data_IF_434904725364
#
_entry.id   IF_434904725364
#
_cell.length_a   1.000
_cell.length_b   1.000
_cell.length_c   1.000
_cell.angle_alpha   90.00
_cell.angle_beta   90.00
_cell.angle_gamma   90.00
#
_symmetry.space_group_name_H-M   'P 1'
#
loop_
_entity.id
_entity.type
_entity.pdbx_description
1 polymer ?
#
# COMPACT_ATOMS: atom_id res chain seq x y z
N UNK A 1 -2.84 4.24 -9.13
CA UNK A 1 -3.16 4.02 -8.00
C UNK A 1 -4.89 2.42 -8.40
N UNK A 2 -4.32 1.21 -7.50
CA UNK A 2 -5.49 -0.11 -7.40
C UNK A 2 -6.65 0.44 -6.57
N UNK A 3 -8.14 0.19 -7.06
CA UNK A 3 -9.02 0.45 -5.92
C UNK A 3 -9.02 -0.44 -5.28
N UNK A 4 -8.91 -0.69 -3.74
CA UNK A 4 -8.83 -1.48 -2.42
C UNK A 4 -10.34 -1.22 -1.54
N UNK A 5 -10.34 -2.46 -0.67
CA UNK A 5 -11.49 -1.97 0.13
C UNK A 5 -10.64 -2.15 1.49
N UNK A 6 -10.62 -1.41 3.13
CA UNK A 6 -10.74 -1.42 3.98
C UNK A 6 -11.82 -2.29 4.66
N UNK A 7 -11.74 -3.25 5.45
CA UNK A 7 -12.80 -3.91 6.53
C UNK A 7 -12.47 -3.53 7.64
N UNK A 8 -13.81 -3.45 8.46
CA UNK A 8 -13.68 -2.78 9.76
C UNK A 8 -15.29 -3.40 10.29
N UNK A 9 -15.43 -3.30 11.74
CA UNK A 9 -16.41 -3.81 12.57
C UNK A 9 -16.50 -2.15 13.45
N UNK A 10 -18.03 -2.89 13.94
CA UNK A 10 -18.59 -1.70 14.98
C UNK A 10 -19.16 -3.26 15.65
N UNK A 11 -18.55 -3.62 17.00
CA UNK A 11 -18.81 -4.46 18.13
C UNK A 11 -20.18 -3.99 18.49
N UNK A 12 -20.86 -3.07 18.59
CA UNK A 12 -22.06 -3.01 19.20
C UNK A 12 -22.98 -3.17 18.03
N UNK A 13 -23.06 -3.52 16.84
CA UNK A 13 -23.67 -3.48 16.25
C UNK A 13 -23.96 -4.89 15.39
N UNK A 14 -23.11 -5.65 16.13
CA UNK A 14 -22.88 -7.26 15.25
C UNK A 14 -23.83 -8.17 16.04
N UNK A 15 -24.77 -8.54 15.47
CA UNK A 15 -25.72 -9.54 16.36
C UNK A 15 -25.09 -11.25 16.45
N UNK A 16 -24.67 -11.45 15.82
CA UNK A 16 -23.87 -12.93 15.46
C UNK A 16 -22.61 -12.63 15.62
N UNK A 17 -21.73 -12.79 16.85
CA UNK A 17 -20.26 -12.51 16.18
C UNK A 17 -19.33 -13.56 15.86
N UNK A 18 -19.63 -14.79 16.36
CA UNK A 18 -19.08 -16.24 16.11
C UNK A 18 -19.39 -16.49 14.24
N UNK A 19 -20.53 -15.96 13.61
CA UNK A 19 -20.87 -16.24 11.95
C UNK A 19 -19.66 -14.94 11.63
N UNK A 20 -20.03 -13.83 12.03
CA UNK A 20 -18.82 -12.61 11.66
C UNK A 20 -17.53 -13.05 11.44
N UNK A 21 -17.04 -13.26 12.79
CA UNK A 21 -15.17 -14.18 13.16
C UNK A 21 -15.31 -14.99 11.79
N UNK A 22 -15.79 -15.91 11.72
CA UNK A 22 -15.77 -17.07 10.71
C UNK A 22 -15.90 -16.64 9.66
N UNK A 23 -16.92 -16.12 8.95
CA UNK A 23 -16.86 -15.60 7.48
C UNK A 23 -15.65 -14.54 7.31
N UNK A 24 -14.99 -13.41 7.75
CA UNK A 24 -13.77 -12.74 7.90
C UNK A 24 -12.51 -13.53 8.02
N UNK A 25 -12.47 -14.44 8.63
CA UNK A 25 -11.08 -15.17 8.60
C UNK A 25 -11.31 -16.10 7.25
N UNK A 26 -12.34 -16.94 6.75
CA UNK A 26 -12.38 -17.32 5.79
C UNK A 26 -12.08 -16.49 4.34
N UNK A 27 -12.73 -15.37 4.19
CA UNK A 27 -12.62 -14.64 3.05
C UNK A 27 -11.33 -13.75 3.17
N UNK A 28 -10.40 -13.16 4.24
CA UNK A 28 -9.77 -12.65 4.64
C UNK A 28 -7.89 -12.93 5.06
N UNK A 29 -8.44 -14.33 4.88
CA UNK A 29 -6.92 -15.65 5.33
C UNK A 29 -6.37 -15.20 6.80
N UNK A 30 -7.36 -14.67 7.56
CA UNK A 30 -6.81 -14.17 9.01
C UNK A 30 -7.05 -15.60 10.28
N UNK A 31 -6.32 -15.10 10.84
CA UNK A 31 -6.22 -16.39 12.44
C UNK A 31 -7.70 -16.08 13.18
N UNK A 32 -8.17 -16.81 13.56
CA UNK A 32 -9.23 -16.66 14.37
C UNK A 32 -9.32 -15.14 15.45
N UNK A 33 -7.75 -16.37 16.55
CA UNK A 33 -7.46 -15.54 17.52
C UNK A 33 -7.36 -13.86 17.56
N UNK A 34 -6.56 -13.55 16.23
CA UNK A 34 -6.40 -12.12 15.91
C UNK A 34 -7.80 -11.76 15.43
N UNK A 35 -8.94 -11.98 14.87
CA UNK A 35 -9.98 -11.13 14.44
C UNK A 35 -11.10 -11.32 15.33
N UNK A 36 -10.91 -12.58 15.94
CA UNK A 36 -11.68 -12.52 17.41
C UNK A 36 -11.37 -11.40 18.42
N UNK A 37 -10.05 -11.57 18.60
CA UNK A 37 -9.72 -9.70 19.58
C UNK A 37 -10.01 -8.29 19.08
N UNK A 38 -9.98 -8.69 17.77
CA UNK A 38 -10.71 -7.32 17.06
C UNK A 38 -12.01 -7.05 17.48
N UNK A 39 -12.74 -8.15 16.90
CA UNK A 39 -14.05 -7.84 16.83
C UNK A 39 -15.00 -8.29 18.30
N UNK A 40 -14.15 -8.39 18.99
CA UNK A 40 -15.07 -8.39 20.70
C UNK A 40 -14.59 -7.43 20.95
N UNK A 41 -13.70 -6.44 20.41
CA UNK A 41 -13.15 -5.06 21.40
C UNK A 41 -14.19 -3.89 21.57
N UNK A 42 -14.90 -4.04 22.66
CA UNK A 42 -15.65 -2.60 22.61
C UNK A 42 -15.26 -1.11 22.10
N UNK A 43 -15.21 -0.82 20.53
CA UNK A 43 -14.61 0.15 20.16
C UNK A 43 -15.86 0.86 19.12
N UNK A 44 -15.70 2.29 19.08
CA UNK A 44 -16.54 2.42 17.97
C UNK A 44 -16.54 2.11 16.75
N UNK A 45 -15.59 2.01 16.03
CA UNK A 45 -14.89 0.94 14.94
C UNK A 45 -13.80 0.44 15.18
N UNK A 46 -13.45 -0.66 14.79
CA UNK A 46 -12.06 -1.63 14.67
C UNK A 46 -11.88 -2.13 13.07
N UNK A 47 -10.58 -1.46 13.06
CA UNK A 47 -10.00 -2.07 11.43
C UNK A 47 -9.62 -3.59 11.91
N UNK A 48 -10.17 -4.33 10.75
CA UNK A 48 -9.78 -6.22 10.68
C UNK A 48 -8.37 -5.58 9.62
N UNK A 49 -9.09 -5.06 8.39
CA UNK A 49 -8.21 -5.29 7.50
C UNK A 49 -8.07 -4.31 6.64
N UNK A 50 -6.98 -3.76 5.95
CA UNK A 50 -6.82 -2.62 4.78
C UNK A 50 -6.26 -3.22 3.88
N UNK A 51 -6.41 -2.55 2.63
CA UNK A 51 -5.49 -3.26 1.52
C UNK A 51 -6.59 -4.19 0.72
N UNK A 52 -7.94 -4.66 1.31
CA UNK A 52 -8.33 -5.68 0.68
C UNK A 52 -9.09 -5.72 -0.74
N UNK A 53 -8.19 -6.43 -1.78
CA UNK A 53 -8.44 -6.86 -2.99
C UNK A 53 -10.47 -5.99 -3.20
N UNK A 54 -10.93 -5.71 -4.08
CA UNK A 54 -12.01 -5.05 -4.36
C UNK A 54 -13.53 -5.94 -4.81
N UNK A 55 -12.89 -7.38 -5.50
CA UNK A 55 -13.50 -8.23 -5.43
C UNK A 55 -13.89 -9.17 -4.03
N UNK A 56 -13.09 -9.09 -2.78
CA UNK A 56 -13.26 -9.31 -1.65
C UNK A 56 -14.00 -9.03 -0.71
N UNK A 57 -13.64 -7.60 -0.98
CA UNK A 57 -14.53 -6.69 -0.23
C UNK A 57 -15.93 -6.48 -0.94
N UNK A 58 -16.91 -6.80 -2.08
CA UNK A 58 -17.80 -6.83 -2.67
C UNK A 58 -18.10 -8.09 -2.18
N UNK A 59 -17.71 -9.00 -1.75
CA UNK A 59 -18.14 -10.44 -1.13
C UNK A 59 -18.39 -10.40 -0.37
N UNK A 60 -17.81 -9.66 0.81
CA UNK A 60 -18.13 -9.25 2.52
C UNK A 60 -19.69 -8.59 2.69
N UNK A 61 -19.14 -7.68 1.54
CA UNK A 61 -20.31 -6.67 1.91
C UNK A 61 -21.87 -7.35 1.51
N UNK A 62 -22.00 -8.45 0.25
CA UNK A 62 -22.78 -9.61 -0.11
C UNK A 62 -23.05 -10.36 0.73
N UNK A 63 -22.49 -10.61 2.06
CA UNK A 63 -23.16 -11.78 3.20
C UNK A 63 -23.95 -10.18 4.39
N UNK A 64 -23.84 -8.78 4.04
CA UNK A 64 -24.74 -8.10 4.53
C UNK A 64 -25.07 -8.34 6.21
N UNK A 65 -23.96 -9.03 6.73
CA UNK A 65 -23.98 -8.61 8.30
C UNK A 65 -23.49 -7.66 8.45
N UNK A 66 -24.58 -7.66 9.90
CA UNK A 66 -24.64 -5.84 10.64
C UNK A 66 -23.28 -5.62 11.23
N UNK A 67 -22.67 -4.57 10.92
CA UNK A 67 -21.79 -4.52 12.06
C UNK A 67 -20.33 -4.33 11.26
N UNK A 68 -20.72 -5.43 10.22
CA UNK A 68 -19.87 -5.10 8.95
C UNK A 68 -19.35 -4.13 8.04
N UNK A 69 -18.11 -3.31 8.28
CA UNK A 69 -18.30 -2.27 7.24
C UNK A 69 -17.15 -2.51 6.17
N UNK A 70 -17.60 -1.85 4.45
CA UNK A 70 -16.55 -2.31 3.88
C UNK A 70 -16.18 -1.13 2.91
N UNK A 71 -15.22 -0.16 3.32
CA UNK A 71 -15.13 0.60 2.73
C UNK A 71 -14.20 0.58 1.66
N UNK A 72 -14.46 1.95 0.68
CA UNK A 72 -13.52 1.92 -0.60
C UNK A 72 -12.54 2.64 -0.39
N UNK A 73 -11.33 2.56 -0.90
CA UNK A 73 -10.28 3.03 -0.26
C UNK A 73 -8.53 2.73 -1.56
N UNK A 74 -8.02 3.21 -1.92
CA UNK A 74 -6.82 3.02 -2.92
C UNK A 74 -5.40 3.20 -2.14
N UNK A 75 -4.84 2.05 -3.26
CA UNK A 75 -3.69 1.76 -2.93
C UNK A 75 -2.86 2.10 -3.87
N UNK A 76 -1.19 2.63 -3.68
CA UNK A 76 -0.08 2.81 -4.64
C UNK A 76 -0.38 1.88 -5.89
N UNK A 77 -0.12 1.37 -6.87
CA UNK A 77 0.50 0.39 -7.51
C UNK A 77 1.49 0.47 -8.74
N UNK A 78 2.41 -0.09 -8.75
CA UNK A 78 3.59 0.30 -9.92
C UNK A 78 3.65 -0.92 -10.59
N UNK A 79 3.40 -0.64 -11.51
CA UNK A 79 2.77 -1.25 -12.88
C UNK A 79 4.57 -2.16 -13.22
N UNK A 80 5.53 -1.21 -13.19
CA UNK A 80 6.79 -1.48 -13.59
C UNK A 80 7.81 -2.32 -12.65
N UNK A 81 6.95 -2.43 -11.34
CA UNK A 81 7.83 -3.36 -10.09
C UNK A 81 8.94 -2.74 -9.70
N UNK A 82 9.62 -2.93 -9.77
CA UNK A 82 11.09 -2.53 -9.84
C UNK A 82 11.83 -1.40 -10.27
N UNK A 83 11.55 -1.24 -11.40
CA UNK A 83 12.01 0.07 -12.06
C UNK A 83 12.04 1.09 -11.66
N UNK A 84 13.14 1.84 -11.90
CA UNK A 84 13.56 3.17 -11.36
C UNK A 84 13.23 3.00 -9.67
N UNK A 85 13.03 2.08 -8.79
CA UNK A 85 12.68 1.90 -7.02
C UNK A 85 12.99 3.05 -6.60
N UNK A 86 14.29 2.91 -6.59
CA UNK A 86 15.08 3.51 -5.76
C UNK A 86 14.78 5.41 -5.87
N UNK A 87 14.79 5.70 -6.99
CA UNK A 87 13.88 6.93 -7.12
C UNK A 87 12.76 7.21 -7.15
N UNK A 88 11.68 6.47 -7.88
CA UNK A 88 10.33 6.95 -7.35
C UNK A 88 9.95 6.65 -5.56
N UNK A 89 10.50 5.80 -5.20
CA UNK A 89 9.91 5.50 -4.22
C UNK A 89 8.93 4.19 -3.51
N UNK A 90 8.19 4.17 -2.33
CA UNK A 90 7.07 3.66 -2.19
C UNK A 90 6.30 4.28 -1.13
N UNK A 91 4.91 4.35 -1.16
CA UNK A 91 3.86 4.53 0.08
C UNK A 91 3.70 3.80 1.17
N UNK A 92 3.20 4.31 2.02
CA UNK A 92 3.20 2.94 3.48
C UNK A 92 2.12 2.65 3.83
N UNK A 93 0.89 1.69 4.54
CA UNK A 93 -0.06 1.37 4.73
C UNK A 93 -0.98 2.83 4.84
N UNK A 94 -0.77 3.93 5.30
CA UNK A 94 -1.95 4.81 5.05
C UNK A 94 -1.44 6.04 4.09
N UNK A 95 -1.27 5.50 2.74
CA UNK A 95 -0.64 6.20 1.24
C UNK A 95 0.58 7.04 1.69
N UNK A 96 0.60 7.40 2.64
CA UNK A 96 2.18 8.29 3.15
C UNK A 96 3.16 7.81 2.05
N UNK A 97 4.17 8.94 1.57
CA UNK A 97 5.61 8.68 0.95
C UNK A 97 6.55 8.19 2.08
N UNK A 98 7.28 6.83 1.66
CA UNK A 98 7.95 6.66 2.68
C UNK A 98 9.70 7.21 2.46
N UNK A 99 9.83 6.98 1.22
CA UNK A 99 11.12 7.13 0.73
C UNK A 99 10.62 7.61 -0.96
N UNK A 100 12.27 8.31 -2.00
CA UNK A 100 12.44 9.20 -2.94
C UNK A 100 11.19 10.34 -3.24
N UNK A 101 10.79 9.94 -4.78
CA UNK A 101 9.95 10.78 -5.04
C UNK A 101 8.58 11.03 -4.22
N UNK A 102 8.11 9.60 -4.15
CA UNK A 102 6.95 9.68 -3.54
C UNK A 102 7.03 10.20 -1.90
N UNK A 103 8.02 10.66 -1.00
CA UNK A 103 8.23 11.06 0.54
C UNK A 103 8.55 12.86 -0.36
N UNK A 104 8.75 12.73 -1.30
CA UNK A 104 9.21 14.07 -1.68
C UNK A 104 8.22 15.23 -2.09
N UNK A 105 7.46 14.77 -2.53
CA UNK A 105 5.65 15.05 -3.37
C UNK A 105 4.82 14.84 -2.54
N UNK A 106 4.85 13.90 -1.36
CA UNK A 106 3.97 13.42 -0.85
C UNK A 106 2.88 14.36 -0.11
N UNK A 107 2.96 15.42 -0.06
CA UNK A 107 1.69 16.82 0.12
C UNK A 107 1.18 17.04 -0.95
N UNK A 108 1.51 17.21 -2.09
CA UNK A 108 0.81 17.16 -3.63
C UNK A 108 0.57 15.57 -4.23
N UNK A 109 0.67 14.90 -3.65
CA UNK A 109 0.71 13.36 -4.21
C UNK A 109 -0.98 12.80 -3.49
N UNK A 110 -0.73 12.63 -2.46
CA UNK A 110 -1.70 12.34 -0.86
C UNK A 110 -2.89 12.74 -1.66
N UNK A 111 -3.68 13.92 -1.55
CA UNK A 111 -4.98 13.97 -2.14
C UNK A 111 -5.15 14.90 -0.67
N UNK A 112 -6.58 14.53 -0.12
CA UNK A 112 -7.19 14.73 0.37
C UNK A 112 -8.16 14.00 0.72
N UNK A 113 -8.78 13.01 2.41
CA UNK A 113 -9.70 12.00 2.51
C UNK A 113 -11.00 12.90 2.44
N UNK A 114 -12.34 11.90 1.47
CA UNK A 114 -13.09 12.03 2.28
C UNK A 114 -13.66 11.85 3.61
N UNK A 115 -14.89 12.31 3.69
CA UNK A 115 -15.59 12.57 4.95
C UNK A 115 -16.68 11.75 5.38
N UNK A 116 -17.43 10.71 5.59
CA UNK A 116 -18.85 10.11 5.72
C UNK A 116 -19.05 10.40 7.09
N UNK A 117 -20.25 11.15 7.56
CA UNK A 117 -20.72 11.51 8.89
C UNK A 117 -22.17 10.64 8.77
N UNK A 118 -22.17 9.83 9.68
CA UNK A 118 -23.29 9.01 9.48
C UNK A 118 -23.93 9.76 10.99
N UNK A 119 -25.10 10.16 11.54
CA UNK A 119 -26.01 10.32 12.96
C UNK A 119 -26.21 9.17 13.15
N UNK A 120 -25.41 9.19 14.89
CA UNK A 120 -25.84 7.87 15.72
C UNK A 120 -26.51 8.26 16.72
N UNK A 121 -27.33 7.19 17.61
CA UNK A 121 -27.62 7.55 18.64
C UNK A 121 -26.93 7.52 19.76
N UNK A 122 -27.42 7.99 20.93
CA UNK A 122 -26.43 7.76 22.42
C UNK A 122 -25.72 6.91 22.57
N UNK A 123 -26.38 5.08 22.25
CA UNK A 123 -25.52 4.17 22.12
C UNK A 123 -24.19 3.83 20.84
N UNK A 124 -24.32 4.84 20.29
CA UNK A 124 -23.51 4.81 18.82
C UNK A 124 -23.91 3.97 17.79
N UNK A 125 -25.52 3.74 17.48
CA UNK A 125 -26.45 2.50 16.94
C UNK A 125 -26.53 3.77 15.21
N UNK A 126 -25.87 3.33 14.60
CA UNK A 126 -26.27 4.07 13.07
C UNK A 126 -27.73 4.38 13.04
N UNK A 127 -28.45 5.29 12.79
CA UNK A 127 -29.88 6.08 12.30
C UNK A 127 -30.18 5.06 10.93
N UNK A 128 -31.01 4.62 10.86
CA UNK A 128 -31.32 3.91 9.40
C UNK A 128 -32.09 5.14 8.50
N UNK A 129 -32.47 6.09 9.49
CA UNK A 129 -33.34 7.32 8.86
C UNK A 129 -32.72 8.62 8.50
N UNK A 130 -31.38 8.49 8.72
CA UNK A 130 -30.18 9.95 8.98
C UNK A 130 -29.93 10.06 7.38
N UNK A 131 -30.06 11.20 6.85
CA UNK A 131 -28.88 11.52 5.36
C UNK A 131 -27.81 11.52 5.89
N UNK A 132 -27.10 10.45 5.37
CA UNK A 132 -25.43 10.54 5.44
C UNK A 132 -24.98 11.79 4.66
N UNK A 133 -24.14 12.37 5.58
CA UNK A 133 -23.36 13.63 4.59
C UNK A 133 -22.20 13.19 4.82
N UNK A 134 -21.98 13.34 3.50
CA UNK A 134 -20.91 13.03 2.49
C UNK A 134 -20.38 13.99 1.91
N UNK A 135 -19.04 13.98 2.39
CA UNK A 135 -17.65 14.70 1.34
C UNK A 135 -16.64 13.91 0.81
N UNK A 136 -16.71 14.28 -0.44
CA UNK A 136 -16.22 13.68 -1.75
C UNK A 136 -14.63 13.56 -1.21
N UNK A 137 -13.65 13.26 -1.35
CA UNK A 137 -12.11 13.28 -1.51
C UNK A 137 -11.80 13.54 -2.30
N UNK A 138 -10.68 14.56 -2.22
CA UNK A 138 -9.87 15.59 -3.63
C UNK A 138 -8.92 14.67 -3.79
N UNK A 139 -8.17 13.99 -4.89
CA UNK A 139 -7.35 13.79 -5.51
C UNK A 139 -6.35 14.16 -5.54
N UNK A 140 -4.91 13.48 -5.32
CA UNK A 140 -3.79 14.17 -5.25
C UNK A 140 -3.24 14.53 -6.57
N UNK A 141 -2.46 15.27 -7.22
CA UNK A 141 -1.66 15.47 -8.07
C UNK A 141 -0.63 14.50 -8.81
N UNK A 142 -0.63 14.65 -10.14
CA UNK A 142 0.07 13.78 -10.77
C UNK A 142 1.59 14.34 -10.98
N UNK A 143 2.24 13.73 -10.53
CA UNK A 143 4.04 14.23 -11.00
C UNK A 143 4.24 13.44 -12.36
N UNK A 144 4.64 14.48 -12.92
CA UNK A 144 5.90 13.77 -14.26
C UNK A 144 6.82 14.44 -14.54
N UNK A 145 7.96 12.94 -14.65
CA UNK A 145 9.33 12.92 -14.73
C UNK A 145 9.88 13.06 -15.73
N UNK A 146 10.86 13.96 -15.85
CA UNK A 146 12.03 13.94 -17.38
C UNK A 146 12.22 12.51 -17.64
N UNK A 147 12.46 11.42 -16.77
CA UNK A 147 12.67 9.92 -16.89
C UNK A 147 11.40 9.48 -18.08
N UNK A 148 12.82 8.89 -19.15
CA UNK A 148 12.03 8.02 -20.52
C UNK A 148 12.07 6.46 -20.03
N UNK A 149 11.14 5.86 -20.19
CA UNK A 149 10.86 4.62 -19.74
C UNK A 149 11.83 3.33 -20.57
N UNK A 150 12.05 3.93 -22.04
CA UNK A 150 13.30 3.14 -22.89
C UNK A 150 14.48 3.27 -22.49
N UNK A 151 14.96 4.67 -21.99
CA UNK A 151 16.37 4.51 -22.00
C UNK A 151 16.81 4.09 -20.19
N UNK A 152 15.56 4.15 -19.30
CA UNK A 152 15.54 3.38 -18.43
C UNK A 152 15.90 2.32 -17.71
N UNK A 153 14.71 1.43 -18.73
CA UNK A 153 14.72 0.12 -18.61
C UNK A 153 16.38 -0.61 -19.35
N UNK A 154 16.58 0.04 -20.40
CA UNK A 154 18.42 -0.18 -21.15
C UNK A 154 19.26 0.61 -20.13
N UNK A 155 19.30 0.77 -19.46
CA UNK A 155 20.57 1.55 -18.41
C UNK A 155 19.65 0.63 -17.48
N UNK A 156 18.96 0.09 -16.97
CA UNK A 156 18.79 -1.00 -15.59
C UNK A 156 19.62 -2.20 -16.20
N UNK A 157 19.17 -2.51 -17.74
CA UNK A 157 19.76 -4.19 -18.17
C UNK A 157 21.11 -3.51 -18.16
N UNK A 158 22.04 -2.89 -18.91
CA UNK A 158 23.45 -2.67 -18.49
C UNK A 158 23.77 -2.55 -17.28
N UNK A 159 23.52 -1.81 -15.91
CA UNK A 159 23.57 -1.93 -15.09
C UNK A 159 23.79 -3.36 -14.23
N UNK A 160 23.00 -4.04 -14.42
CA UNK A 160 22.99 -5.42 -13.47
C UNK A 160 23.62 -6.18 -14.73
N UNK A 161 24.15 -6.19 -16.25
CA UNK A 161 24.89 -7.04 -16.86
C UNK A 161 26.37 -6.48 -15.85
N UNK A 162 26.41 -5.14 -15.92
CA UNK A 162 28.20 -4.95 -15.15
C UNK A 162 27.95 -5.44 -13.71
N UNK A 163 26.87 -5.47 -12.51
CA UNK A 163 26.79 -6.34 -11.54
C UNK A 163 27.38 -6.93 -11.26
N UNK A 164 26.80 -7.86 -12.07
CA UNK A 164 27.32 -9.55 -12.78
C UNK A 164 28.60 -9.83 -12.94
N UNK A 165 28.83 -9.51 -14.34
CA UNK A 165 30.10 -9.13 -14.43
C UNK A 165 31.24 -8.88 -14.03
N UNK A 166 31.30 -7.45 -12.94
CA UNK A 166 32.07 -7.22 -12.45
C UNK A 166 31.90 -7.70 -10.99
N UNK A 167 30.97 -8.42 -10.66
CA UNK A 167 30.73 -8.86 -9.05
C UNK A 167 30.60 -7.39 -8.04
N UNK A 168 30.46 -6.40 -8.65
CA UNK A 168 30.10 -5.37 -7.54
C UNK A 168 28.88 -5.29 -6.87
N UNK A 169 28.93 -4.87 -5.81
CA UNK A 169 27.93 -4.52 -5.05
C UNK A 169 26.74 -3.93 -5.39
N UNK A 170 26.99 -2.66 -5.79
CA UNK A 170 26.05 -1.71 -6.35
C UNK A 170 26.52 -1.38 -7.96
N UNK A 171 25.77 -0.70 -8.62
CA UNK A 171 26.18 -0.09 -10.04
C UNK A 171 24.91 1.16 -10.09
N UNK A 172 25.64 2.20 -10.41
CA UNK A 172 24.88 3.58 -10.66
C UNK A 172 24.83 4.15 -12.05
N UNK A 173 23.74 4.35 -12.90
CA UNK A 173 23.84 5.11 -13.93
C UNK A 173 23.04 6.38 -14.03
N UNK A 174 23.11 7.34 -13.77
CA UNK A 174 22.81 8.31 -14.41
C UNK A 174 23.09 9.13 -16.27
N UNK A 175 21.69 9.19 -16.52
CA UNK A 175 21.79 9.58 -18.02
C UNK A 175 20.90 11.26 -18.15
N UNK A 176 21.86 12.35 -18.41
CA UNK A 176 20.95 13.32 -18.36
C UNK A 176 21.46 14.58 -19.42
N UNK A 177 20.34 15.11 -20.14
CA UNK A 177 20.72 16.04 -21.15
C UNK A 177 21.30 16.82 -20.78
N UNK A 178 22.31 17.28 -21.34
CA UNK A 178 23.37 18.35 -20.85
C UNK A 178 22.86 20.09 -21.33
N UNK A 179 22.24 19.99 -22.33
CA UNK A 179 21.53 21.09 -22.88
C UNK A 179 20.53 22.27 -21.55
N UNK A 180 19.65 21.29 -21.05
CA UNK A 180 19.03 21.48 -19.99
C UNK A 180 19.21 21.26 -18.58
N UNK A 181 19.62 19.99 -18.62
CA UNK A 181 19.93 19.47 -16.92
C UNK A 181 18.75 18.40 -16.72
N UNK A 182 17.94 18.01 -17.61
CA UNK A 182 16.79 17.03 -17.88
C UNK A 182 17.18 15.45 -17.62
N UNK A 183 16.67 14.77 -16.54
CA UNK A 183 17.13 13.69 -15.93
C UNK A 183 16.38 12.41 -16.35
N UNK A 184 17.45 12.04 -17.74
CA UNK A 184 16.09 10.74 -18.68
C UNK A 184 16.05 9.73 -18.09
N UNK A 185 17.29 9.32 -17.31
CA UNK A 185 17.42 7.90 -16.73
C UNK A 185 18.34 7.80 -15.27
N UNK A 186 17.95 7.53 -14.32
CA UNK A 186 18.16 7.32 -13.04
C UNK A 186 18.07 5.77 -12.51
N UNK A 187 19.33 4.97 -12.58
CA UNK A 187 19.69 3.46 -12.18
C UNK A 187 20.01 3.42 -11.05
N UNK A 188 19.82 2.75 -10.05
CA UNK A 188 20.57 2.02 -8.86
C UNK A 188 20.29 0.82 -8.54
N UNK A 189 21.29 -0.03 -9.38
CA UNK A 189 21.14 -1.81 -9.23
C UNK A 189 22.04 -2.11 -8.24
N UNK A 190 21.42 -2.61 -6.85
CA UNK A 190 20.19 -3.77 -7.30
C UNK A 190 18.95 -2.41 -7.30
N UNK A 191 17.54 -2.87 -7.43
CA UNK A 191 16.46 -2.22 -7.43
C UNK A 191 15.75 -3.70 -6.80
N UNK A 192 14.38 -3.42 -6.12
CA UNK A 192 13.62 -3.44 -5.14
C UNK A 192 12.14 -3.78 -5.77
N UNK A 193 11.00 -4.31 -5.23
CA UNK A 193 10.08 -4.23 -5.82
C UNK A 193 9.51 -3.71 -5.30
N UNK A 194 8.37 -1.91 -5.67
CA UNK A 194 8.27 -1.21 -5.06
C UNK A 194 6.42 -1.45 -4.86
N UNK A 195 5.96 -2.85 -5.22
CA UNK A 195 4.77 -3.38 -4.67
C UNK A 195 5.21 -3.65 -3.92
N UNK A 196 5.99 -4.79 -3.22
CA UNK A 196 6.63 -5.54 -1.87
C UNK A 196 7.81 -5.01 -1.66
N UNK A 197 7.88 -3.92 -0.58
CA UNK A 197 9.56 -3.12 -0.69
C UNK A 197 10.09 -3.55 0.33
N UNK A 198 9.61 -4.28 1.31
CA UNK A 198 9.84 -5.06 2.54
C UNK A 198 9.75 -6.66 2.49
N UNK A 199 10.20 -6.96 1.15
CA UNK A 199 10.40 -8.46 1.06
C UNK A 199 12.12 -8.34 0.57
N UNK A 200 13.01 -9.29 0.93
CA UNK A 200 14.39 -9.42 0.31
C UNK A 200 14.40 -9.93 -0.89
N UNK A 201 14.85 -9.33 -1.72
CA UNK A 201 15.30 -10.16 -3.07
C UNK A 201 16.02 -11.43 -2.72
N UNK A 202 16.19 -12.00 -3.67
CA UNK A 202 16.68 -13.87 -3.70
C UNK A 202 18.36 -13.55 -3.12
N UNK A 203 18.99 -12.14 -3.71
CA UNK A 203 20.09 -12.76 -3.15
C UNK A 203 20.65 -12.19 -1.98
N UNK A 204 19.66 -11.50 -1.39
CA UNK A 204 19.73 -11.17 0.14
C UNK A 204 18.81 -12.39 1.15
N UNK A 205 17.98 -13.15 0.50
CA UNK A 205 17.18 -13.66 1.12
C UNK A 205 18.09 -15.12 1.54
N UNK A 206 19.11 -15.42 0.85
CA UNK A 206 20.11 -16.42 1.11
C UNK A 206 21.29 -16.08 2.12
N UNK A 207 21.32 -14.91 2.49
CA UNK A 207 22.56 -14.42 3.30
C UNK A 207 22.48 -15.09 4.16
N UNK A 208 23.70 -16.05 5.02
CA UNK A 208 23.85 -16.73 5.98
C UNK A 208 25.44 -15.81 6.74
N UNK A 209 25.10 -14.56 6.79
CA UNK A 209 25.72 -13.70 7.91
C UNK A 209 25.13 -13.14 8.92
N UNK A 210 23.80 -14.04 9.26
CA UNK A 210 23.46 -13.66 10.80
C UNK A 210 22.98 -12.12 10.96
N UNK A 211 22.79 -11.50 9.88
CA UNK A 211 22.47 -9.83 10.19
C UNK A 211 20.64 -10.31 10.39
N UNK A 212 20.19 -9.34 10.52
CA UNK A 212 18.55 -9.43 11.14
C UNK A 212 18.51 -8.82 9.47
N UNK A 213 17.14 -9.38 9.20
CA UNK A 213 15.93 -9.11 8.25
C UNK A 213 16.28 -7.75 8.23
N UNK A 214 15.88 -6.87 9.11
CA UNK A 214 16.12 -5.17 9.04
C UNK A 214 17.77 -4.76 9.11
N UNK A 215 18.45 -4.95 8.99
CA UNK A 215 19.74 -5.15 8.55
C UNK A 215 19.77 -5.09 7.07
N UNK A 216 19.41 -6.29 6.90
CA UNK A 216 19.55 -6.50 5.37
C UNK A 216 18.84 -5.73 4.29
N UNK A 217 17.68 -5.14 4.85
CA UNK A 217 16.58 -4.32 4.34
C UNK A 217 17.09 -2.59 4.42
N UNK A 218 17.48 -2.79 5.18
CA UNK A 218 18.57 -1.22 5.59
C UNK A 218 19.51 -0.96 4.64
N UNK A 219 20.59 -2.53 4.23
CA UNK A 219 21.40 -2.09 3.17
C UNK A 219 20.50 -2.31 1.66
N UNK A 220 19.75 -2.35 1.20
CA UNK A 220 19.27 -2.50 -0.09
C UNK A 220 19.18 -1.37 -0.42
#
# INVERSE_FOLDING_TARGET
>A
NKTVCTVSVIHRQIRDTDAVIKMLCEELDLEEKEVRKKVEKVSVREKIKSNVDKEIGDKIRSYDFDGVKVDEDYKRYYPYSSMASKVLGFTGADNQGIVGLEVKYDKYLQGKDGLILTPTDSRGIELDTALEERVEPVPGYNLVTGIDINIQKYCEQIAYNALGAKQANYVSVIVMNPKNGEIMAMVNAPEFDLNNPYSLTEEFSNDTSGKSKQDLLNNM
#
